data_IF_384338585914
#
_entry.id   IF_384338585914
#
_cell.length_a   1.000
_cell.length_b   1.000
_cell.length_c   1.000
_cell.angle_alpha   90.00
_cell.angle_beta   90.00
_cell.angle_gamma   90.00
#
_symmetry.space_group_name_H-M   'P 1'
#
loop_
_entity.id
_entity.type
_entity.pdbx_description
1 polymer ?
#
# COMPACT_ATOMS: atom_id res chain seq x y z
N UNK A 1 -23.56 -22.03 -22.77
CA UNK A 1 -24.19 -20.70 -23.30
C UNK A 1 -23.11 -19.40 -23.26
N UNK A 2 -22.55 -18.70 -23.46
CA UNK A 2 -21.88 -17.72 -23.09
C UNK A 2 -21.99 -16.08 -22.89
N UNK A 3 -23.05 -16.18 -22.09
CA UNK A 3 -23.27 -14.69 -21.75
C UNK A 3 -22.14 -13.61 -22.04
N UNK A 4 -21.17 -14.27 -21.43
CA UNK A 4 -20.19 -13.13 -21.73
C UNK A 4 -19.08 -13.36 -22.69
N UNK A 5 -19.18 -13.72 -24.09
CA UNK A 5 -18.43 -13.89 -25.01
C UNK A 5 -17.96 -13.55 -25.39
N UNK A 6 -18.80 -12.19 -25.79
CA UNK A 6 -17.83 -10.74 -26.45
C UNK A 6 -17.59 -9.89 -25.34
N UNK A 7 -16.77 -10.41 -24.14
CA UNK A 7 -16.27 -9.25 -22.68
C UNK A 7 -14.84 -10.60 -23.19
N UNK A 8 -14.92 -11.58 -23.25
CA UNK A 8 -13.95 -12.46 -23.62
C UNK A 8 -12.57 -11.87 -24.71
N UNK A 9 -12.96 -11.22 -25.24
CA UNK A 9 -12.33 -10.38 -26.62
C UNK A 9 -11.33 -8.97 -26.27
N UNK A 10 -12.24 -8.36 -25.13
CA UNK A 10 -11.84 -7.13 -24.35
C UNK A 10 -10.79 -7.47 -23.35
N UNK A 11 -10.71 -9.20 -22.73
CA UNK A 11 -9.83 -9.32 -21.39
C UNK A 11 -8.21 -8.87 -21.79
N UNK A 12 -8.00 -9.19 -22.62
CA UNK A 12 -6.42 -8.18 -22.49
C UNK A 12 -6.22 -7.18 -22.36
N UNK A 13 -7.29 -6.16 -23.07
CA UNK A 13 -7.52 -4.67 -22.59
C UNK A 13 -7.44 -4.37 -21.17
N UNK A 14 -8.55 -5.42 -20.44
CA UNK A 14 -8.41 -4.95 -19.25
C UNK A 14 -7.71 -5.62 -18.58
N UNK A 15 -6.75 -6.75 -18.81
CA UNK A 15 -5.98 -6.81 -17.65
C UNK A 15 -4.34 -5.82 -18.12
N UNK A 16 -4.39 -5.73 -19.29
CA UNK A 16 -3.40 -3.99 -19.07
C UNK A 16 -3.79 -2.91 -18.55
N UNK A 17 -5.18 -2.40 -18.55
CA UNK A 17 -6.09 -1.55 -17.67
C UNK A 17 -5.83 -1.24 -16.16
N UNK A 18 -5.98 -2.92 -15.37
CA UNK A 18 -5.89 -3.15 -14.58
C UNK A 18 -4.23 -3.07 -14.05
N UNK A 19 -3.39 -3.47 -14.83
CA UNK A 19 -1.90 -3.79 -14.53
C UNK A 19 -1.31 -2.18 -14.42
N UNK A 20 -1.97 -1.38 -15.23
CA UNK A 20 -1.56 0.41 -15.10
C UNK A 20 -2.20 0.97 -14.07
N UNK A 21 -3.31 0.68 -13.64
CA UNK A 21 -3.90 0.88 -12.26
C UNK A 21 -3.29 0.53 -10.87
N UNK A 22 -3.36 -0.45 -10.72
CA UNK A 22 -2.26 -1.21 -9.83
C UNK A 22 -1.00 -0.78 -9.85
N UNK A 23 -0.21 -0.69 -10.40
CA UNK A 23 0.96 -0.45 -10.84
C UNK A 23 1.26 1.26 -10.33
N UNK A 24 0.04 2.43 -10.76
CA UNK A 24 -0.03 3.45 -10.66
C UNK A 24 -0.35 3.91 -9.22
N UNK A 25 -1.40 2.78 -8.40
CA UNK A 25 -1.94 2.95 -7.13
C UNK A 25 -0.25 3.02 -6.11
N UNK A 26 0.05 1.91 -6.41
CA UNK A 26 1.45 1.60 -5.69
C UNK A 26 2.15 2.64 -5.67
N UNK A 27 2.51 3.46 -6.78
CA UNK A 27 3.51 4.48 -6.82
C UNK A 27 3.12 5.01 -6.02
N UNK A 28 1.92 5.61 -6.34
CA UNK A 28 1.21 6.67 -5.29
C UNK A 28 0.80 6.54 -3.79
N UNK A 29 0.87 5.46 -3.42
CA UNK A 29 1.22 4.98 -1.87
C UNK A 29 2.83 5.31 -1.85
N UNK A 30 3.88 4.32 -2.60
CA UNK A 30 5.38 4.71 -2.23
C UNK A 30 5.74 5.71 -2.15
N UNK A 31 5.74 6.93 -3.31
CA UNK A 31 6.26 8.33 -2.85
C UNK A 31 6.50 9.04 -1.76
N UNK A 32 5.28 9.05 -0.81
CA UNK A 32 5.53 9.57 0.38
C UNK A 32 6.33 8.69 1.45
N UNK A 33 6.38 7.82 1.31
CA UNK A 33 7.32 6.65 2.20
C UNK A 33 8.17 6.56 1.95
N UNK A 34 9.11 7.12 0.49
CA UNK A 34 10.34 7.39 0.41
C UNK A 34 10.87 9.10 0.73
N UNK A 35 10.41 10.34 0.29
CA UNK A 35 10.12 11.55 -0.01
C UNK A 35 9.41 12.04 0.31
N UNK A 36 8.15 12.06 0.81
CA UNK A 36 7.26 12.70 1.61
C UNK A 36 7.71 13.15 3.07
N UNK A 37 7.70 14.72 3.02
CA UNK A 37 7.99 15.31 4.36
C UNK A 37 7.20 14.59 6.01
N UNK A 38 6.15 13.89 5.99
CA UNK A 38 5.64 13.00 6.87
C UNK A 38 6.65 11.69 7.02
N UNK A 39 7.41 11.37 5.98
CA UNK A 39 8.47 10.42 6.24
C UNK A 39 8.66 9.92 7.98
N UNK A 40 9.67 10.44 8.28
CA UNK A 40 10.28 10.67 9.72
C UNK A 40 8.42 10.22 10.61
N UNK A 41 7.67 10.81 10.56
CA UNK A 41 6.58 10.82 11.37
C UNK A 41 6.09 9.02 11.85
N UNK A 42 5.76 9.02 9.93
CA UNK A 42 5.31 7.39 9.47
C UNK A 42 6.45 6.06 10.38
N UNK A 43 7.66 6.61 9.65
CA UNK A 43 8.49 5.88 9.97
C UNK A 43 8.46 5.61 11.67
N UNK A 44 8.59 6.91 12.54
CA UNK A 44 8.64 6.73 13.88
C UNK A 44 7.31 6.19 14.56
N UNK A 45 6.01 6.33 13.83
CA UNK A 45 5.25 5.34 13.95
C UNK A 45 4.92 4.14 13.83
N UNK A 46 5.72 3.24 12.87
CA UNK A 46 5.89 2.14 12.78
C UNK A 46 7.20 1.47 14.34
N UNK A 47 7.84 1.81 14.62
CA UNK A 47 8.74 1.90 15.80
C UNK A 47 7.86 1.64 17.15
N UNK A 48 6.51 2.60 17.39
CA UNK A 48 5.75 2.34 18.34
C UNK A 48 4.95 1.63 18.25
N UNK A 49 4.40 0.56 16.93
CA UNK A 49 4.01 -0.53 16.90
C UNK A 49 4.63 -1.89 17.31
N UNK A 50 6.22 -1.61 17.27
CA UNK A 50 7.07 -2.83 17.57
C UNK A 50 7.41 -3.08 16.42
N UNK A 51 7.54 -2.61 14.88
CA UNK A 51 7.63 -2.96 13.79
C UNK A 51 9.20 -2.78 13.22
N UNK A 52 10.41 -2.86 12.65
CA UNK A 52 11.54 -2.61 12.26
C UNK A 52 11.23 -1.41 11.73
N UNK A 53 11.94 -0.02 11.58
CA UNK A 53 11.78 0.85 11.12
C UNK A 53 12.32 0.25 9.38
N UNK A 54 13.48 -0.71 9.13
CA UNK A 54 13.46 -0.51 7.88
C UNK A 54 12.53 -1.70 7.21
N UNK A 55 11.54 -2.07 7.82
CA UNK A 55 9.77 -3.11 7.20
C UNK A 55 9.71 -1.66 6.26
N UNK A 56 9.47 -0.07 7.13
CA UNK A 56 9.04 0.45 6.41
C UNK A 56 9.69 0.93 4.64
N UNK A 57 10.76 1.14 5.46
CA UNK A 57 11.70 1.80 4.19
C UNK A 57 11.82 0.99 3.02
N UNK A 58 11.87 -0.61 2.91
CA UNK A 58 11.77 -1.95 2.03
C UNK A 58 10.70 -1.92 1.55
N UNK A 59 9.34 -1.64 1.91
CA UNK A 59 7.93 -1.43 1.95
C UNK A 59 7.65 -0.02 0.87
N UNK A 60 8.10 0.99 0.89
CA UNK A 60 8.01 2.10 0.50
C UNK A 60 8.48 1.78 -0.63
N UNK A 61 10.03 1.55 -1.03
CA UNK A 61 10.58 1.09 -1.88
C UNK A 61 10.07 -0.15 -3.00
N UNK A 62 9.70 -1.11 -2.30
CA UNK A 62 8.48 -2.16 -3.19
C UNK A 62 7.25 -1.36 -4.07
N UNK A 63 7.23 -0.35 -3.01
CA UNK A 63 5.47 0.42 -4.02
C UNK A 63 5.96 1.12 -4.62
N UNK A 64 7.00 1.81 -4.70
CA UNK A 64 7.70 2.62 -5.55
C UNK A 64 7.99 2.31 -7.02
N UNK A 65 9.00 1.49 -6.84
CA UNK A 65 9.88 0.74 -7.83
C UNK A 65 8.80 -0.31 -8.41
N UNK A 66 8.47 -1.19 -7.43
CA UNK A 66 7.71 -2.06 -8.06
C UNK A 66 6.21 -1.49 -8.81
N UNK A 67 5.99 -0.51 -8.49
CA UNK A 67 4.48 0.31 -9.08
C UNK A 67 5.32 0.24 -10.18
N UNK A 68 6.34 1.05 -10.30
CA UNK A 68 6.88 1.23 -11.79
C UNK A 68 7.65 0.51 -12.67
N UNK A 69 7.86 -0.73 -12.30
CA UNK A 69 8.28 -1.94 -13.11
C UNK A 69 6.92 -2.68 -13.52
N UNK A 70 5.42 -2.83 -12.13
CA UNK A 70 4.22 -3.58 -13.31
C UNK A 70 3.87 -2.74 -13.98
N UNK A 71 3.79 -1.22 -14.32
CA UNK A 71 3.38 -0.29 -15.00
C UNK A 71 4.19 -0.64 -16.54
N UNK A 72 5.40 -0.49 -16.50
CA UNK A 72 6.65 -0.97 -17.61
C UNK A 72 6.04 -2.41 -17.93
N UNK A 73 5.34 -2.99 -17.45
CA UNK A 73 5.55 -4.72 -18.11
C UNK A 73 6.68 -5.57 -17.32
N UNK A 74 7.45 -5.40 -16.76
CA UNK A 74 8.89 -5.52 -16.10
C UNK A 74 8.83 -6.62 -14.94
N UNK A 75 9.31 -7.53 -14.79
CA UNK A 75 8.98 -8.73 -13.57
C UNK A 75 8.03 -8.17 -13.16
N UNK A 76 6.80 -8.46 -13.59
CA UNK A 76 5.57 -8.12 -13.00
C UNK A 76 5.16 -9.19 -12.51
N UNK A 77 5.65 -10.53 -12.45
CA UNK A 77 5.00 -11.78 -11.93
C UNK A 77 5.83 -11.84 -10.53
N UNK A 78 6.75 -11.45 -10.29
CA UNK A 78 7.91 -10.89 -9.23
C UNK A 78 6.83 -10.35 -8.35
N UNK A 79 6.98 -8.99 -8.84
CA UNK A 79 6.70 -7.74 -8.19
C UNK A 79 5.19 -8.38 -7.50
N UNK A 80 3.93 -8.44 -8.54
CA UNK A 80 2.86 -9.03 -8.06
C UNK A 80 3.30 -10.02 -6.65
N UNK A 81 3.37 -10.84 -6.26
CA UNK A 81 3.73 -11.62 -5.62
C UNK A 81 4.28 -10.82 -4.44
N UNK A 82 5.46 -10.04 -4.69
CA UNK A 82 5.35 -9.05 -3.65
C UNK A 82 4.73 -8.23 -2.78
N UNK A 83 3.53 -7.67 -3.74
CA UNK A 83 2.81 -6.73 -3.39
C UNK A 83 1.75 -7.32 -2.62
N UNK A 84 1.32 -9.11 -3.33
CA UNK A 84 0.19 -10.06 -2.78
C UNK A 84 0.80 -10.09 -0.55
N UNK A 85 2.00 -10.42 -0.79
CA UNK A 85 2.43 -10.48 0.36
C UNK A 85 2.88 -9.05 1.62
N UNK A 86 2.95 -8.16 0.67
CA UNK A 86 2.92 -6.90 1.40
C UNK A 86 1.21 -6.16 1.64
N UNK A 87 0.35 -7.09 0.83
CA UNK A 87 -1.02 -6.58 1.27
C UNK A 87 -1.43 -7.39 2.15
N UNK A 88 -0.94 -8.68 2.25
CA UNK A 88 -0.76 -9.75 3.69
C UNK A 88 -0.64 -9.34 4.89
N UNK A 89 0.66 -8.67 4.56
CA UNK A 89 1.69 -7.91 6.01
C UNK A 89 0.18 -6.80 6.29
N UNK A 90 0.41 -5.89 5.65
CA UNK A 90 -0.30 -4.62 5.85
C UNK A 90 -2.29 -5.14 6.73
N UNK A 91 -2.84 -6.05 5.77
CA UNK A 91 -3.88 -6.23 6.58
C UNK A 91 -3.93 -6.87 8.03
N UNK A 92 -2.71 -8.07 7.86
CA UNK A 92 -2.15 -8.75 9.34
C UNK A 92 -1.93 -7.51 10.78
N UNK A 93 -0.99 -6.55 9.85
CA UNK A 93 -0.91 -5.07 11.12
C UNK A 93 -2.04 -4.85 11.38
N UNK A 94 -3.10 -4.11 10.53
CA UNK A 94 -4.52 -3.75 10.80
C UNK A 94 -5.17 -4.53 11.59
N UNK A 95 -5.30 -6.14 11.74
CA UNK A 95 -6.28 -6.70 12.17
C UNK A 95 -5.76 -6.51 13.76
N UNK A 96 -4.26 -6.72 13.64
CA UNK A 96 -3.48 -7.52 14.78
C UNK A 96 -3.30 -6.48 15.88
N UNK A 97 -3.29 -4.78 15.24
CA UNK A 97 -2.79 -3.86 16.08
C UNK A 97 -3.63 -2.51 16.04
N UNK A 98 -3.78 -2.39 14.69
CA UNK A 98 -4.39 -0.71 14.63
C UNK A 98 -6.22 -1.45 14.94
N UNK A 99 -6.48 -2.06 14.36
CA UNK A 99 -8.07 -2.92 14.62
C UNK A 99 -8.36 -2.44 16.07
N UNK A 100 -7.49 -2.41 17.07
CA UNK A 100 -7.66 -2.49 18.64
C UNK A 100 -7.61 -1.57 19.13
N UNK A 101 -6.54 -0.63 18.38
CA UNK A 101 -6.42 0.42 19.05
C UNK A 101 -7.67 1.50 19.23
N UNK A 102 -7.89 1.72 21.00
CA UNK A 102 -8.85 2.18 21.29
C UNK A 102 -7.83 3.78 21.81
N UNK A 103 -7.73 4.89 21.38
CA UNK A 103 -7.71 6.27 21.51
C UNK A 103 -7.75 6.58 22.49
N UNK A 104 -6.75 6.63 23.75
CA UNK A 104 -6.51 7.57 25.52
C UNK A 104 -7.74 8.87 25.33
N UNK A 105 -8.72 8.62 26.60
CA UNK A 105 -9.36 9.93 26.53
C UNK A 105 -8.83 11.43 26.20
N UNK A 106 -7.54 11.26 26.52
CA UNK A 106 -6.22 12.20 26.59
C UNK A 106 -5.88 12.54 25.04
N UNK A 107 -5.50 11.23 24.28
CA UNK A 107 -5.45 11.95 22.85
C UNK A 107 -6.25 12.42 22.25
N UNK A 108 -7.57 11.61 22.56
CA UNK A 108 -8.97 12.25 22.05
C UNK A 108 -9.07 13.79 22.32
N UNK A 109 -9.15 14.25 23.79
CA UNK A 109 -8.89 15.60 23.70
C UNK A 109 -8.09 16.77 22.85
N UNK A 110 -6.85 15.94 22.51
CA UNK A 110 -6.21 16.80 22.14
C UNK A 110 -6.23 16.56 20.49
N UNK A 111 -6.85 15.46 20.04
CA UNK A 111 -7.72 15.38 18.91
C UNK A 111 -8.61 16.47 18.45
N UNK A 112 -9.70 16.33 18.93
CA UNK A 112 -10.55 17.69 19.43
C UNK A 112 -10.04 18.89 19.58
N UNK A 113 -9.11 19.40 20.27
CA UNK A 113 -8.39 20.64 20.14
C UNK A 113 -7.65 21.12 19.15
N UNK A 114 -6.43 20.20 18.45
CA UNK A 114 -6.39 20.46 17.11
C UNK A 114 -7.10 20.86 16.09
N UNK A 115 -8.39 20.55 16.10
CA UNK A 115 -9.19 20.43 14.97
C UNK A 115 -9.83 21.25 14.90
N UNK A 116 -10.15 22.56 15.79
CA UNK A 116 -10.30 23.99 15.72
C UNK A 116 -9.34 25.26 15.06
#
# INVERSE_FOLDING_TARGET
>A
MAVFGFLEQYSDVAFLILRIALGFMMVVHGFPKLFGPARPQMRSGMAQLGIPQTLFDLVGLLEFLGGIFLIAGFLTRIVAILFALEMVGTIALYLSVLGKFTPPPEMLSQMVANSR
#
